data_IF_460646533312
#
_entry.id   IF_460646533312
#
_cell.length_a   1.000
_cell.length_b   1.000
_cell.length_c   1.000
_cell.angle_alpha   90.00
_cell.angle_beta   90.00
_cell.angle_gamma   90.00
#
_symmetry.space_group_name_H-M   'P 1'
#
loop_
_entity.id
_entity.type
_entity.pdbx_description
1 polymer ?
#
# COMPACT_ATOMS: atom_id res chain seq x y z
N UNK A 1 -9.96 8.35 17.86
CA UNK A 1 -10.08 9.09 16.32
C UNK A 1 -11.08 7.52 16.35
N UNK A 2 -11.98 8.19 16.09
CA UNK A 2 -13.64 7.95 16.06
C UNK A 2 -13.75 6.48 15.27
N UNK A 3 -13.11 6.86 14.31
CA UNK A 3 -13.79 5.16 13.46
C UNK A 3 -12.64 4.06 13.52
N UNK A 4 -11.63 5.04 14.65
CA UNK A 4 -10.68 3.52 14.97
C UNK A 4 -9.95 3.18 14.17
N UNK A 5 -9.28 2.01 14.01
CA UNK A 5 -8.30 1.36 13.19
C UNK A 5 -8.57 0.89 11.57
N UNK A 6 -7.48 1.00 10.81
CA UNK A 6 -7.89 1.02 9.42
C UNK A 6 -7.75 -0.75 9.37
N UNK A 7 -7.32 -1.48 10.01
CA UNK A 7 -7.08 -2.90 10.22
C UNK A 7 -8.33 -3.54 10.60
N UNK A 8 -9.37 -2.80 11.34
CA UNK A 8 -10.72 -3.28 11.45
C UNK A 8 -11.57 -3.18 10.45
N UNK A 9 -11.27 -2.51 9.68
CA UNK A 9 -11.57 -2.54 8.45
C UNK A 9 -11.76 -3.80 7.14
N UNK A 10 -10.43 -3.97 7.32
CA UNK A 10 -9.64 -4.81 6.58
C UNK A 10 -10.02 -6.44 7.34
N UNK A 11 -10.13 -6.30 8.56
CA UNK A 11 -10.39 -8.05 8.96
C UNK A 11 -11.91 -8.11 9.42
N UNK A 12 -12.67 -7.03 9.11
CA UNK A 12 -13.96 -7.51 9.98
C UNK A 12 -14.93 -7.64 8.49
N UNK A 13 -15.50 -8.07 8.03
CA UNK A 13 -16.41 -8.52 6.97
C UNK A 13 -17.60 -6.97 6.94
N UNK A 14 -18.19 -7.02 8.27
CA UNK A 14 -19.04 -5.85 8.78
C UNK A 14 -18.61 -4.60 8.15
N UNK A 15 -17.46 -4.55 7.75
CA UNK A 15 -17.01 -2.96 7.58
C UNK A 15 -16.63 -2.66 6.50
N UNK A 16 -16.96 -2.57 5.87
CA UNK A 16 -16.72 -1.68 4.51
C UNK A 16 -16.22 -0.56 4.41
N UNK A 17 -15.18 -0.06 3.10
CA UNK A 17 -14.78 0.94 2.96
C UNK A 17 -14.62 1.04 1.36
N UNK A 18 -15.39 2.06 0.96
CA UNK A 18 -15.59 2.00 -0.81
C UNK A 18 -14.17 2.42 -0.93
N UNK A 19 -14.00 2.34 -2.37
CA UNK A 19 -12.61 2.90 -3.38
C UNK A 19 -12.23 4.29 -2.74
N UNK A 20 -13.10 4.74 -2.62
CA UNK A 20 -12.83 6.70 -2.67
C UNK A 20 -11.95 6.64 -1.39
N UNK A 21 -12.39 6.15 -0.30
CA UNK A 21 -11.94 6.41 0.63
C UNK A 21 -10.76 5.37 1.22
N UNK A 22 -10.50 4.32 0.36
CA UNK A 22 -9.23 3.78 0.40
C UNK A 22 -8.41 4.50 -0.18
N UNK A 23 -8.43 4.62 -1.55
CA UNK A 23 -7.52 5.91 -2.12
C UNK A 23 -7.00 6.89 -1.36
N UNK A 24 -8.55 7.46 -0.69
CA UNK A 24 -8.39 8.57 0.21
C UNK A 24 -7.39 8.79 1.26
N UNK A 25 -7.35 7.55 1.99
CA UNK A 25 -6.65 7.00 3.00
C UNK A 25 -4.90 6.46 2.45
N UNK A 26 -5.05 5.92 1.61
CA UNK A 26 -3.64 5.41 0.80
C UNK A 26 -2.58 6.81 0.89
N UNK A 27 -3.19 8.02 0.06
CA UNK A 27 -2.96 9.04 -0.25
C UNK A 27 -2.45 10.05 1.48
N UNK A 28 -3.55 9.74 2.36
CA UNK A 28 -2.99 10.58 3.08
C UNK A 28 -1.80 9.71 4.01
N UNK A 29 -1.69 8.18 4.09
CA UNK A 29 -0.52 7.56 4.72
C UNK A 29 0.94 8.08 3.56
N UNK A 30 0.40 7.91 2.62
CA UNK A 30 1.84 8.28 1.66
C UNK A 30 2.31 9.85 1.62
N UNK A 31 1.66 10.70 1.88
CA UNK A 31 1.71 11.94 2.03
C UNK A 31 2.43 12.35 3.47
N UNK A 32 2.07 11.58 4.88
CA UNK A 32 2.65 11.30 6.17
C UNK A 32 4.15 11.00 6.37
N UNK A 33 4.17 9.78 5.11
CA UNK A 33 5.71 9.27 4.79
C UNK A 33 6.55 10.42 4.12
N UNK A 34 5.74 10.83 3.14
CA UNK A 34 6.32 11.69 2.25
C UNK A 34 7.19 13.20 3.01
N UNK A 35 6.24 13.84 3.88
CA UNK A 35 6.37 14.62 4.94
C UNK A 35 7.82 14.32 6.10
N UNK A 36 8.14 12.97 6.32
CA UNK A 36 9.17 12.62 7.03
C UNK A 36 10.03 12.43 6.47
N UNK A 37 10.27 11.89 5.22
CA UNK A 37 11.38 11.84 4.38
C UNK A 37 11.86 13.23 3.25
N UNK A 38 10.86 14.07 3.35
CA UNK A 38 11.22 15.22 3.05
C UNK A 38 11.85 16.21 3.92
N UNK A 39 11.82 16.42 5.36
CA UNK A 39 12.61 16.85 6.38
C UNK A 39 14.11 16.74 6.19
N UNK A 40 14.55 18.22 6.65
CA UNK A 40 15.94 18.84 6.22
C UNK A 40 16.65 17.32 6.83
N UNK A 41 16.54 16.82 7.92
CA UNK A 41 16.89 15.13 8.34
C UNK A 41 16.05 14.71 7.85
N UNK A 42 15.84 13.26 6.74
CA UNK A 42 14.95 12.37 6.66
C UNK A 42 14.60 11.72 7.75
N UNK A 43 13.38 11.47 7.98
CA UNK A 43 13.09 10.53 9.30
C UNK A 43 12.44 9.58 8.87
N UNK A 44 12.58 7.98 9.50
CA UNK A 44 11.99 6.75 9.38
C UNK A 44 10.65 6.94 10.11
N UNK A 45 9.47 6.51 9.86
CA UNK A 45 8.69 5.88 10.33
C UNK A 45 9.09 4.57 11.12
N UNK A 46 9.18 3.66 10.43
CA UNK A 46 9.61 2.06 10.80
C UNK A 46 8.61 1.39 11.23
N UNK A 47 7.69 1.73 11.24
CA UNK A 47 6.62 0.88 11.77
C UNK A 47 4.86 1.03 10.82
N UNK A 48 5.39 0.67 9.20
CA UNK A 48 3.79 1.12 8.74
C UNK A 48 3.36 0.24 8.38
N UNK A 49 2.08 -0.12 9.05
CA UNK A 49 0.89 -0.76 8.77
C UNK A 49 -0.47 -0.55 9.10
N UNK A 50 -1.32 -1.30 8.94
CA UNK A 50 -2.88 -0.77 8.86
C UNK A 50 -3.04 -0.76 10.53
N UNK A 51 -2.60 -1.31 11.29
CA UNK A 51 -2.88 -1.61 12.47
C UNK A 51 -2.28 -0.15 13.49
N UNK A 52 -1.67 0.95 12.53
CA UNK A 52 -0.79 2.03 13.03
C UNK A 52 -1.16 3.22 11.93
N UNK A 53 -2.77 2.82 11.40
CA UNK A 53 -3.27 3.58 10.81
C UNK A 53 -4.86 3.93 10.95
N UNK A 54 -4.62 5.22 12.01
CA UNK A 54 -6.15 5.43 12.55
C UNK A 54 -6.89 6.43 11.80
N UNK A 55 -8.60 6.12 11.47
CA UNK A 55 -9.26 6.89 11.05
C UNK A 55 -9.96 7.76 11.78
N UNK A 56 -10.21 9.32 11.35
CA UNK A 56 -11.03 10.22 11.77
C UNK A 56 -12.30 10.30 11.47
N UNK A 57 -13.24 11.06 11.90
CA UNK A 57 -14.78 11.47 11.65
C UNK A 57 -14.85 11.13 9.83
N UNK A 58 -14.00 11.93 8.78
CA UNK A 58 -13.93 11.77 7.71
C UNK A 58 -13.46 10.86 6.75
N UNK A 59 -12.79 9.86 7.71
CA UNK A 59 -12.09 8.80 7.04
C UNK A 59 -10.58 9.10 6.73
N UNK A 60 -10.03 9.99 7.01
CA UNK A 60 -8.90 11.06 6.73
C UNK A 60 -7.95 9.63 7.59
N UNK A 61 -6.85 9.45 6.76
CA UNK A 61 -5.72 8.63 7.79
C UNK A 61 -4.98 9.33 8.65
N UNK A 62 -4.78 9.42 9.69
CA UNK A 62 -2.91 9.34 10.82
C UNK A 62 -2.47 8.25 11.10
N UNK A 63 -1.14 8.69 10.66
CA UNK A 63 -0.03 7.48 10.97
C UNK A 63 0.50 7.65 12.68
N UNK A 64 0.33 6.40 12.87
CA UNK A 64 0.82 6.39 14.42
C UNK A 64 1.72 5.56 14.51
N UNK A 65 1.98 4.66 15.80
CA UNK A 65 2.98 3.97 16.21
C UNK A 65 4.97 4.53 16.01
N UNK A 66 4.87 5.84 16.37
CA UNK A 66 5.93 6.14 16.44
C UNK A 66 7.43 6.21 17.14
N UNK A 67 6.27 5.23 18.40
CA UNK A 67 7.12 4.36 19.28
C UNK A 67 8.15 3.45 19.08
N UNK A 68 7.62 2.88 17.96
CA UNK A 68 9.02 2.00 17.57
C UNK A 68 10.25 2.05 16.66
N UNK A 69 9.52 3.57 16.15
CA UNK A 69 10.52 4.24 15.02
C UNK A 69 12.17 4.31 15.76
N UNK A 70 12.19 4.48 17.16
CA UNK A 70 12.98 4.76 18.32
C UNK A 70 14.49 3.60 18.15
N UNK A 71 13.82 2.11 17.81
CA UNK A 71 14.81 1.22 18.11
C UNK A 71 15.02 -0.02 17.52
N UNK A 72 14.57 0.36 16.14
CA UNK A 72 15.03 -0.71 14.84
C UNK A 72 15.77 -0.25 13.49
N UNK A 73 16.58 -0.95 13.38
CA UNK A 73 17.52 -0.87 12.53
C UNK A 73 16.81 -0.76 10.95
N UNK A 74 16.89 0.61 9.60
CA UNK A 74 16.17 0.29 9.10
C UNK A 74 16.53 1.49 8.34
N UNK A 75 15.91 1.72 6.90
CA UNK A 75 16.23 2.74 5.99
C UNK A 75 14.93 3.06 5.57
N UNK A 76 15.28 4.71 5.17
CA UNK A 76 13.52 5.12 3.98
C UNK A 76 12.77 4.31 3.15
N UNK A 77 13.94 3.82 2.56
CA UNK A 77 13.28 3.00 1.60
C UNK A 77 12.81 1.49 2.39
N UNK A 78 13.11 1.02 3.44
CA UNK A 78 11.87 -0.10 4.27
C UNK A 78 10.57 0.79 4.71
N UNK A 79 10.49 2.04 4.73
CA UNK A 79 8.69 3.07 4.85
C UNK A 79 8.04 2.77 3.26
N UNK A 80 8.85 2.44 2.46
CA UNK A 80 8.09 2.97 0.90
C UNK A 80 8.04 0.98 0.38
N UNK A 81 8.97 0.06 1.26
CA UNK A 81 8.28 -1.24 1.30
C UNK A 81 7.24 -1.43 1.98
N UNK A 82 6.99 -1.18 3.35
CA UNK A 82 5.68 -1.01 4.23
C UNK A 82 4.53 -0.39 3.54
N UNK A 83 4.71 1.02 2.87
CA UNK A 83 3.65 1.69 2.30
C UNK A 83 3.29 0.94 0.93
N UNK A 84 4.26 0.14 0.28
CA UNK A 84 3.59 -0.51 -0.86
C UNK A 84 2.44 -2.53 -0.46
N UNK A 85 3.29 -2.39 0.66
CA UNK A 85 2.40 -3.71 0.93
C UNK A 85 1.00 -3.05 1.87
N UNK A 86 1.02 -2.16 2.12
CA UNK A 86 -0.36 -1.18 2.79
C UNK A 86 -1.41 -1.08 1.63
N UNK A 87 -0.95 -0.48 0.64
CA UNK A 87 -1.47 -0.08 -0.61
C UNK A 87 -2.44 -1.62 -1.22
N UNK A 88 -1.51 -2.73 -1.41
CA UNK A 88 -1.87 -3.88 -2.22
C UNK A 88 -3.19 -4.72 -1.14
N UNK A 89 -2.68 -4.33 0.44
CA UNK A 89 -3.83 -4.69 1.52
C UNK A 89 -5.07 -3.63 1.43
N UNK A 90 -4.79 -2.86 1.14
CA UNK A 90 -5.91 -1.83 0.69
C UNK A 90 -7.01 -1.86 -0.66
N UNK A 91 -6.38 -2.69 -1.74
CA UNK A 91 -6.53 -3.37 -3.10
C UNK A 91 -7.46 -4.01 -2.54
N UNK A 92 -6.98 -5.06 -1.86
CA UNK A 92 -7.83 -6.10 -1.68
C UNK A 92 -8.90 -6.22 -0.93
N UNK A 93 -8.79 -5.75 0.27
CA UNK A 93 -10.13 -5.02 0.63
C UNK A 93 -10.64 -6.03 1.94
N UNK A 94 -9.53 -7.18 1.97
CA UNK A 94 -9.91 -7.97 3.21
C UNK A 94 -8.14 -8.60 3.68
N UNK A 95 -7.96 -8.87 5.10
CA UNK A 95 -7.25 -9.67 5.46
C UNK A 95 -7.33 -11.05 5.39
N UNK A 96 -6.81 -11.80 4.97
CA UNK A 96 -6.74 -13.34 5.08
C UNK A 96 -6.56 -13.94 6.59
N UNK A 97 -7.63 -14.57 6.68
CA UNK A 97 -7.86 -14.62 8.44
C UNK A 97 -7.39 -16.43 9.05
N UNK A 98 -6.99 -16.79 7.99
CA UNK A 98 -5.83 -17.94 8.12
C UNK A 98 -4.36 -17.61 9.10
N UNK A 99 -4.49 -18.51 10.23
CA UNK A 99 -3.38 -18.84 11.27
C UNK A 99 -1.89 -19.01 10.38
N UNK A 100 -1.42 -17.50 9.54
CA UNK A 100 0.02 -17.64 9.07
C UNK A 100 0.56 -15.93 8.91
N UNK A 101 1.55 -15.91 10.08
CA UNK A 101 2.77 -14.81 10.10
C UNK A 101 3.20 -14.73 8.79
N UNK A 102 2.60 -15.11 7.69
CA UNK A 102 3.54 -15.20 6.04
C UNK A 102 2.91 -15.02 4.74
N UNK A 103 1.26 -14.58 4.89
CA UNK A 103 0.79 -14.24 3.75
C UNK A 103 1.31 -12.91 2.99
N UNK A 104 1.43 -11.82 3.90
CA UNK A 104 1.68 -10.54 3.34
C UNK A 104 3.42 -10.10 3.26
N UNK A 105 4.08 -10.77 3.87
CA UNK A 105 5.54 -10.18 3.38
C UNK A 105 6.37 -10.68 2.52
N UNK A 106 5.98 -11.74 2.08
CA UNK A 106 6.38 -12.58 0.77
C UNK A 106 6.23 -12.12 -0.14
N UNK A 107 7.39 -11.21 -1.02
CA UNK A 107 6.89 -11.10 -2.29
C UNK A 107 6.19 -12.39 -3.48
N UNK A 108 6.42 -13.50 -2.89
CA UNK A 108 5.53 -14.21 -3.63
C UNK A 108 4.15 -14.34 -3.33
N UNK A 109 3.72 -14.39 -2.47
CA UNK A 109 2.37 -14.15 -1.90
C UNK A 109 1.62 -12.90 -2.31
N UNK A 110 2.47 -11.66 -2.19
CA UNK A 110 1.95 -10.83 -2.63
C UNK A 110 1.54 -10.85 -4.22
N UNK A 111 2.16 -11.31 -5.65
CA UNK A 111 2.26 -11.87 -6.49
C UNK A 111 1.12 -13.26 -6.61
N UNK A 112 1.08 -13.89 -5.81
CA UNK A 112 -0.19 -14.83 -5.58
C UNK A 112 -1.97 -14.22 -5.80
N UNK A 113 -1.71 -13.46 -5.06
CA UNK A 113 -3.03 -12.92 -4.79
C UNK A 113 -3.29 -11.58 -5.25
N UNK A 114 -2.40 -11.38 -6.10
CA UNK A 114 -2.61 -10.16 -7.66
C UNK A 114 -3.46 -11.58 -8.58
N UNK A 115 -3.75 -12.34 -8.96
CA UNK A 115 -4.56 -13.72 -9.17
C UNK A 115 -5.64 -13.77 -9.23
N UNK A 116 -6.06 -13.05 -7.90
CA UNK A 116 -7.78 -13.41 -6.74
C UNK A 116 -8.15 -11.83 -7.11
N UNK A 117 -7.82 -11.47 -7.85
CA UNK A 117 -8.67 -9.43 -7.83
C UNK A 117 -10.36 -9.96 -7.69
N UNK A 118 -10.60 -9.99 -6.82
CA UNK A 118 -12.52 -10.14 -6.95
C UNK A 118 -12.66 -8.69 -6.50
N UNK A 119 -13.29 -8.75 -8.19
CA UNK A 119 -14.61 -7.48 -8.30
C UNK A 119 -15.22 -7.16 -7.33
N UNK A 120 -15.83 -8.30 -6.55
CA UNK A 120 -16.77 -8.24 -5.82
C UNK A 120 -16.39 -7.10 -4.05
N UNK A 121 -15.26 -7.27 -4.27
CA UNK A 121 -14.62 -6.12 -3.04
C UNK A 121 -15.15 -4.91 -3.00
N UNK A 122 -15.44 -4.11 -3.90
CA UNK A 122 -15.29 -2.57 -4.33
C UNK A 122 -16.60 -2.01 -5.08
N UNK A 123 -18.14 -3.03 -4.49
CA UNK A 123 -19.08 -2.35 -4.67
C UNK A 123 -19.72 -1.96 -6.11
N UNK A 124 -18.46 -1.93 -7.04
CA UNK A 124 -18.88 -2.16 -8.63
C UNK A 124 -18.70 -0.32 -8.69
N UNK A 125 -18.32 0.29 -7.33
CA UNK A 125 -17.93 2.17 -7.76
C UNK A 125 -16.64 1.97 -7.48
N UNK A 126 -15.82 1.90 -8.95
CA UNK A 126 -14.59 1.78 -8.88
C UNK A 126 -13.65 2.23 -10.62
N UNK A 127 -12.88 2.88 -10.49
CA UNK A 127 -12.05 3.09 -11.70
C UNK A 127 -11.43 2.17 -11.78
N UNK A 128 -11.28 1.03 -13.21
CA UNK A 128 -10.38 0.03 -12.76
C UNK A 128 -9.37 0.31 -13.24
N UNK A 129 -8.51 1.89 -14.10
CA UNK A 129 -7.48 2.36 -14.13
C UNK A 129 -6.63 2.87 -13.19
N UNK A 130 -7.75 3.47 -12.16
CA UNK A 130 -7.29 3.74 -10.68
C UNK A 130 -6.52 2.64 -9.62
N UNK A 131 -7.34 1.57 -9.89
CA UNK A 131 -7.51 0.08 -8.91
C UNK A 131 -5.89 -0.21 -9.14
N UNK A 132 -5.87 -0.28 -11.35
CA UNK A 132 -4.82 -1.18 -11.52
C UNK A 132 -3.36 0.11 -11.51
N UNK A 133 -3.67 0.97 -11.23
CA UNK A 133 -2.19 2.16 -10.86
C UNK A 133 -1.95 2.03 -9.62
N UNK A 134 -2.79 2.50 -8.72
CA UNK A 134 -2.96 2.14 -7.31
C UNK A 134 -1.59 0.61 -6.84
N UNK A 135 -2.10 -0.25 -7.61
CA UNK A 135 -1.66 -1.60 -7.99
C UNK A 135 -0.06 -1.93 -8.35
N UNK A 136 0.07 -1.24 -9.25
CA UNK A 136 1.61 -0.88 -9.93
C UNK A 136 2.39 0.09 -9.00
N UNK A 137 1.67 0.79 -8.26
CA UNK A 137 2.43 1.82 -7.18
C UNK A 137 2.70 0.81 -6.06
N UNK A 138 2.26 -0.15 -5.80
CA UNK A 138 2.05 -1.06 -4.85
C UNK A 138 3.20 -2.30 -4.79
N UNK A 139 3.07 -2.51 -6.10
CA UNK A 139 4.35 -3.18 -6.47
C UNK A 139 5.55 -2.84 -6.66
N UNK A 140 5.89 -1.54 -7.19
CA UNK A 140 6.60 -0.47 -7.79
C UNK A 140 7.87 -0.30 -6.28
N UNK A 141 6.69 0.44 -4.88
CA UNK A 141 7.13 0.24 -4.16
C UNK A 141 7.92 -0.69 -3.42
N UNK A 142 7.22 -2.24 -3.43
CA UNK A 142 7.39 -3.33 -3.08
C UNK A 142 8.82 -4.29 -3.42
N UNK A 143 9.37 -3.68 -4.63
CA UNK A 143 10.44 -4.18 -5.05
C UNK A 143 12.05 -5.23 -4.54
N UNK A 144 12.09 -5.65 -4.67
CA UNK A 144 13.28 -6.66 -3.95
C UNK A 144 14.46 -5.89 -3.51
N UNK A 145 14.66 -5.03 -4.40
CA UNK A 145 16.06 -4.25 -4.76
C UNK A 145 15.55 -2.40 -4.46
N UNK A 146 16.23 -2.48 -2.99
CA UNK A 146 15.52 -1.33 -2.20
C UNK A 146 16.12 0.35 -3.02
N UNK A 147 16.87 -0.29 -4.18
CA UNK A 147 17.55 1.28 -5.19
C UNK A 147 17.03 1.51 -6.13
N UNK A 148 15.46 0.32 -6.57
CA UNK A 148 14.84 0.61 -7.86
C UNK A 148 13.43 0.51 -6.92
N UNK A 149 13.39 1.12 -5.86
CA UNK A 149 11.89 1.58 -5.31
C UNK A 149 12.08 3.14 -5.51
N UNK A 150 10.82 3.33 -5.47
CA UNK A 150 10.48 4.71 -5.87
C UNK A 150 10.65 5.59 -4.52
N UNK A 151 11.10 6.88 -4.89
CA UNK A 151 10.69 7.83 -3.81
C UNK A 151 9.29 7.98 -3.03
N UNK A 152 9.20 8.37 -2.24
CA UNK A 152 7.80 8.66 -1.75
C UNK A 152 7.05 9.70 -2.65
N UNK A 153 7.70 10.69 -3.02
CA UNK A 153 7.01 11.69 -3.58
C UNK A 153 6.90 11.71 -5.24
N UNK A 154 7.68 10.11 -6.17
CA UNK A 154 7.38 9.87 -6.77
C UNK A 154 6.26 8.70 -7.27
N UNK A 155 6.18 7.65 -5.63
CA UNK A 155 4.85 6.96 -5.53
C UNK A 155 4.11 7.98 -5.96
N UNK A 156 3.59 8.71 -4.40
CA UNK A 156 2.28 9.97 -4.78
C UNK A 156 1.97 10.72 -5.87
N UNK A 157 2.92 10.72 -6.74
CA UNK A 157 2.88 11.88 -7.92
C UNK A 157 1.50 10.94 -9.00
N UNK A 158 2.65 9.62 -9.20
CA UNK A 158 2.28 8.62 -9.91
C UNK A 158 0.65 8.12 -9.25
N UNK A 159 0.05 8.06 -7.68
CA UNK A 159 -1.04 7.63 -7.42
C UNK A 159 -2.16 8.74 -8.05
N UNK A 160 -1.14 10.02 -7.71
CA UNK A 160 -2.50 11.25 -8.44
C UNK A 160 -2.66 11.45 -9.58
N UNK A 161 -1.98 11.06 -10.07
CA UNK A 161 -1.54 11.57 -11.92
C UNK A 161 -2.20 10.55 -12.65
N UNK A 162 -3.06 11.09 -13.75
CA UNK A 162 -3.57 10.61 -15.02
C UNK A 162 -2.73 9.82 -15.95
N UNK A 163 -1.35 10.62 -16.35
CA UNK A 163 -0.14 9.94 -16.47
C UNK A 163 0.05 8.80 -16.94
N UNK A 164 0.43 8.04 -17.96
CA UNK A 164 1.10 6.80 -17.75
C UNK A 164 2.14 6.49 -16.92
N UNK A 165 2.06 5.20 -16.48
CA UNK A 165 3.03 4.81 -15.54
C UNK A 165 4.33 4.47 -16.41
N UNK A 166 5.74 4.94 -16.03
CA UNK A 166 6.49 4.59 -16.94
C UNK A 166 7.33 3.16 -17.47
N UNK A 167 6.98 3.15 -18.53
CA UNK A 167 7.05 1.93 -19.38
C UNK A 167 8.04 0.98 -18.72
N UNK A 168 9.09 1.22 -18.25
CA UNK A 168 10.25 0.49 -17.38
C UNK A 168 9.37 -0.21 -15.74
N UNK A 169 8.87 0.26 -15.22
CA UNK A 169 7.67 -0.29 -14.10
C UNK A 169 7.00 -1.11 -14.30
N UNK A 170 5.88 -1.04 -15.27
CA UNK A 170 5.16 -1.82 -15.90
C UNK A 170 5.87 -3.32 -16.74
N UNK A 171 7.02 -2.67 -17.20
CA UNK A 171 8.03 -3.65 -18.17
C UNK A 171 8.73 -4.66 -16.62
N UNK A 172 9.12 -4.11 -15.78
CA UNK A 172 9.36 -4.69 -14.27
C UNK A 172 8.44 -5.49 -13.67
N UNK A 173 7.44 -4.61 -13.05
CA UNK A 173 6.14 -5.15 -12.94
C UNK A 173 5.73 -6.28 -14.04
N UNK A 174 6.01 -6.28 -15.07
CA UNK A 174 5.44 -7.27 -15.89
C UNK A 174 6.25 -8.47 -16.66
N UNK A 175 7.71 -8.50 -15.79
CA UNK A 175 8.06 -9.61 -15.44
C UNK A 175 7.95 -10.84 -14.75
N UNK A 176 7.36 -9.99 -13.17
CA UNK A 176 6.57 -10.80 -12.78
C UNK A 176 5.28 -11.41 -12.91
N UNK A 177 4.45 -10.72 -13.98
CA UNK A 177 3.28 -10.49 -14.70
C UNK A 177 3.59 -11.48 -16.25
N UNK A 178 4.37 -12.03 -16.27
CA UNK A 178 5.09 -12.54 -17.62
C UNK A 178 5.19 -14.37 -17.70
N UNK A 179 5.48 -14.43 -16.52
CA UNK A 179 5.31 -15.81 -15.48
C UNK A 179 3.91 -15.97 -15.36
N UNK A 180 3.07 -15.40 -15.37
CA UNK A 180 1.42 -15.48 -15.27
C UNK A 180 0.21 -15.43 -16.75
N UNK A 181 1.45 -15.89 -17.73
CA UNK A 181 0.56 -16.49 -19.05
C UNK A 181 1.36 -17.86 -19.35
N UNK A 182 1.95 -18.04 -18.96
CA UNK A 182 2.55 -19.44 -19.77
C UNK A 182 2.89 -20.69 -18.38
N UNK A 183 1.72 -20.81 -17.35
CA UNK A 183 1.14 -21.92 -17.03
C UNK A 183 -0.46 -21.78 -17.08
#
# INVERSE_FOLDING_TARGET
>A
MPNGRLSDYLLKPERHLTWSMRLKIALGVGSAIEYLHGLYRPLRHGNIRADNVMLDELFNAKLGGFDAAASSKGSLSDDVLAFGALLLELVRGRRCQTTASACCTNHQAVNAAILDYDDQCLDGQFDREEVQRVMLVGLWCSHPDKWQRPTMAQALRYLMSEDPLPTAITEQASKSVADFWTL
#
